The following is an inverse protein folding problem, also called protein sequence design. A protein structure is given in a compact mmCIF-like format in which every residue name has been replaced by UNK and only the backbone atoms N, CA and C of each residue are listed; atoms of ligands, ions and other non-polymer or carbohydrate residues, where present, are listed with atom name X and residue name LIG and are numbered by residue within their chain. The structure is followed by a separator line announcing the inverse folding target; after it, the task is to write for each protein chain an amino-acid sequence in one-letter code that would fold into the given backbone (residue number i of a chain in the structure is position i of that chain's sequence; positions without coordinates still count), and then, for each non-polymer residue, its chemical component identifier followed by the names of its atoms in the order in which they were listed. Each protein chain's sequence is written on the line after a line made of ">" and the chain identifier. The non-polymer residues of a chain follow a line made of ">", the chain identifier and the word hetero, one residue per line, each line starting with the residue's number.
data_IF_344817840894
#
_entry.id   IF_344817840894
#
_cell.length_a   1.000
_cell.length_b   1.000
_cell.length_c   1.000
_cell.angle_alpha   90.00
_cell.angle_beta   90.00
_cell.angle_gamma   90.00
#
_symmetry.space_group_name_H-M   'P 1'
#
loop_
_entity.id
_entity.type
_entity.pdbx_description
1 polymer ?
#
# COMPACT_ATOMS: atom_id res chain seq x y z
N UNK A 1 -38.52 15.79 -4.34
CA UNK A 1 -37.01 15.86 -3.27
C UNK A 1 -36.56 15.11 -4.16
N UNK A 2 -35.57 15.61 -4.30
CA UNK A 2 -34.04 15.44 -5.44
C UNK A 2 -33.45 14.03 -4.66
N UNK A 3 -33.22 12.68 -5.32
CA UNK A 3 -32.61 11.65 -4.83
C UNK A 3 -30.68 11.92 -4.21
N UNK A 4 -30.91 12.14 -3.35
CA UNK A 4 -29.01 12.61 -2.97
C UNK A 4 -28.68 11.61 -3.63
N UNK A 5 -27.44 11.92 -3.82
CA UNK A 5 -26.39 10.83 -5.27
C UNK A 5 -25.87 10.15 -4.39
N UNK A 6 -25.78 8.83 -4.89
CA UNK A 6 -25.38 7.45 -4.30
C UNK A 6 -24.10 7.51 -3.58
N UNK A 7 -23.37 8.14 -3.93
CA UNK A 7 -22.29 8.44 -3.12
C UNK A 7 -22.18 8.80 -1.88
N UNK A 8 -23.09 10.26 -1.77
CA UNK A 8 -23.62 11.03 -0.40
C UNK A 8 -24.28 9.92 0.55
N UNK A 9 -24.60 8.43 -0.02
CA UNK A 9 -25.22 7.57 1.15
C UNK A 9 -24.23 6.32 1.40
N UNK A 10 -23.51 5.81 0.24
CA UNK A 10 -22.49 4.87 0.51
C UNK A 10 -21.26 5.25 1.24
N UNK A 11 -21.13 4.46 2.48
CA UNK A 11 -20.33 5.16 3.50
C UNK A 11 -19.30 3.81 3.17
N UNK A 12 -19.59 2.83 2.83
CA UNK A 12 -18.53 1.36 2.37
C UNK A 12 -18.76 1.15 1.03
N UNK A 13 -18.36 1.50 -0.22
CA UNK A 13 -18.57 0.88 -1.33
C UNK A 13 -18.47 -0.49 -1.81
N UNK A 14 -19.15 -1.01 -2.84
CA UNK A 14 -18.98 -2.81 -2.58
C UNK A 14 -17.74 -2.95 -3.29
N UNK A 15 -17.13 -2.13 -4.01
CA UNK A 15 -15.49 -2.29 -4.10
C UNK A 15 -14.40 -2.94 -3.07
N UNK A 16 -15.06 -1.97 -2.33
CA UNK A 16 -14.00 -1.91 -0.63
C UNK A 16 -14.43 -3.15 0.22
N UNK A 17 -15.53 -3.32 0.37
CA UNK A 17 -15.96 -4.42 1.07
C UNK A 17 -15.38 -5.79 0.23
N UNK A 18 -15.83 -6.01 -1.31
CA UNK A 18 -15.07 -6.81 -2.28
C UNK A 18 -13.44 -7.36 -1.35
N UNK A 19 -12.37 -5.54 -1.79
CA UNK A 19 -11.38 -6.06 -1.35
C UNK A 19 -10.87 -6.32 0.19
N UNK A 20 -11.73 -6.07 1.03
CA UNK A 20 -11.84 -6.25 2.48
C UNK A 20 -11.63 -7.96 2.71
N UNK A 21 -12.93 -8.58 1.87
CA UNK A 21 -13.15 -9.78 2.25
C UNK A 21 -11.89 -10.80 1.63
N UNK A 22 -11.46 -10.24 0.07
CA UNK A 22 -10.38 -10.96 -0.69
C UNK A 22 -9.09 -10.75 0.21
N UNK A 23 -8.79 -10.28 1.10
CA UNK A 23 -7.58 -9.80 1.92
C UNK A 23 -7.84 -10.52 3.46
N UNK A 24 -9.00 -11.10 3.43
CA UNK A 24 -9.18 -11.97 4.77
C UNK A 24 -9.35 -13.30 4.43
N UNK A 25 -9.76 -13.61 3.07
CA UNK A 25 -9.76 -14.99 3.00
C UNK A 25 -8.15 -15.31 2.43
N UNK A 26 -7.40 -14.30 2.04
CA UNK A 26 -5.69 -14.79 1.93
C UNK A 26 -5.21 -14.75 2.89
N UNK A 27 -5.82 -15.03 4.10
CA UNK A 27 -5.14 -15.48 5.43
C UNK A 27 -4.94 -16.71 5.34
N UNK A 28 -4.41 -17.18 6.30
CA UNK A 28 -4.25 -19.03 6.32
C UNK A 28 -5.37 -19.49 6.94
N UNK A 29 -5.75 -18.91 7.92
CA UNK A 29 -6.73 -18.67 9.18
C UNK A 29 -7.98 -18.11 8.45
N UNK A 30 -8.11 -17.27 7.38
CA UNK A 30 -8.87 -16.46 6.92
C UNK A 30 -9.95 -15.88 8.09
N UNK A 31 -11.01 -15.95 8.33
CA UNK A 31 -11.73 -15.07 9.31
C UNK A 31 -11.25 -15.27 10.59
N UNK A 32 -10.88 -16.33 11.13
CA UNK A 32 -10.55 -16.71 12.59
C UNK A 32 -9.42 -15.95 12.56
N UNK A 33 -8.53 -16.02 11.60
CA UNK A 33 -7.10 -15.46 11.89
C UNK A 33 -7.08 -13.93 11.94
N UNK A 34 -8.31 -13.57 11.27
CA UNK A 34 -8.58 -12.55 10.88
C UNK A 34 -9.13 -11.63 12.27
N UNK A 35 -10.11 -12.24 12.71
CA UNK A 35 -10.40 -11.63 14.37
C UNK A 35 -9.47 -11.57 15.37
N UNK A 36 -8.53 -12.71 15.40
CA UNK A 36 -7.45 -12.78 16.45
C UNK A 36 -6.51 -11.68 16.31
N UNK A 37 -6.24 -11.35 15.03
CA UNK A 37 -5.09 -10.38 14.62
C UNK A 37 -5.92 -8.75 14.87
N UNK A 38 -7.14 -8.58 15.22
CA UNK A 38 -7.92 -7.58 14.76
C UNK A 38 -8.78 -7.59 16.63
N UNK A 39 -8.47 -8.63 17.36
CA UNK A 39 -8.92 -8.96 19.27
C UNK A 39 -10.30 -8.88 19.26
N UNK A 40 -11.21 -9.19 17.91
CA UNK A 40 -12.65 -9.38 18.13
C UNK A 40 -12.91 -9.97 17.74
N UNK A 41 -14.68 -10.41 18.17
CA UNK A 41 -15.01 -11.98 17.50
C UNK A 41 -15.55 -11.88 15.87
N UNK A 42 -15.56 -12.90 15.28
CA UNK A 42 -15.54 -13.12 13.62
C UNK A 42 -17.52 -12.64 13.57
N UNK A 43 -17.85 -12.81 14.54
CA UNK A 43 -19.41 -11.59 14.38
C UNK A 43 -19.47 -10.40 14.08
N UNK A 44 -18.31 -9.86 14.52
CA UNK A 44 -17.85 -8.49 14.86
C UNK A 44 -17.75 -8.12 13.33
N UNK A 45 -16.78 -9.04 12.20
CA UNK A 45 -16.04 -8.83 11.11
C UNK A 45 -17.81 -9.18 10.26
N UNK A 46 -18.19 -9.95 10.58
CA UNK A 46 -19.51 -10.44 9.23
C UNK A 46 -20.34 -9.16 9.49
N UNK A 47 -20.57 -8.47 10.80
CA UNK A 47 -21.60 -7.16 11.39
C UNK A 47 -21.50 -6.16 10.54
N UNK A 48 -19.54 -5.76 9.84
CA UNK A 48 -19.21 -4.90 9.53
C UNK A 48 -18.84 -5.00 7.84
N UNK A 49 -19.45 -6.18 8.02
CA UNK A 49 -18.94 -6.73 5.71
C UNK A 49 -20.43 -7.02 5.49
N UNK A 50 -21.50 -7.14 6.21
CA UNK A 50 -22.78 -7.34 5.36
C UNK A 50 -23.15 -6.18 4.65
N UNK A 51 -24.34 -6.48 3.70
CA UNK A 51 -24.88 -5.58 2.76
C UNK A 51 -25.68 -4.70 3.56
N UNK A 52 -26.05 -3.44 3.53
CA UNK A 52 -27.53 -2.51 4.02
C UNK A 52 -27.00 -3.10 5.37
N UNK A 53 -25.44 -3.32 6.29
CA UNK A 53 -25.67 -2.91 7.43
C UNK A 53 -25.22 -1.93 7.99
N UNK A 54 -25.60 -0.99 9.41
CA UNK A 54 -25.64 0.46 9.65
C UNK A 54 -24.07 0.17 10.30
N UNK A 55 -23.12 -0.87 10.47
CA UNK A 55 -21.19 -0.58 10.64
C UNK A 55 -20.74 -0.84 9.69
N UNK A 56 -19.47 0.40 9.76
CA UNK A 56 -18.52 0.36 8.42
C UNK A 56 -16.79 -0.41 9.01
N UNK A 57 -16.40 -1.02 8.32
CA UNK A 57 -15.52 -2.19 8.12
C UNK A 57 -14.03 -0.86 8.62
N UNK A 58 -13.53 -0.68 9.34
CA UNK A 58 -12.72 0.47 9.68
C UNK A 58 -11.50 0.57 8.64
N UNK A 59 -10.80 1.38 8.02
CA UNK A 59 -9.72 1.24 7.07
C UNK A 59 -8.47 1.14 7.90
N UNK A 60 -8.22 1.03 9.09
CA UNK A 60 -7.10 0.92 10.27
C UNK A 60 -7.36 -0.65 10.45
N UNK A 61 -8.00 -1.54 10.31
CA UNK A 61 -8.36 -3.06 10.54
C UNK A 61 -8.25 -3.48 9.00
N UNK A 62 -8.82 -3.14 7.85
CA UNK A 62 -8.24 -3.73 6.35
C UNK A 62 -6.72 -3.10 6.34
N UNK A 63 -5.87 -2.30 7.02
CA UNK A 63 -4.64 -2.38 6.72
C UNK A 63 -3.93 -3.04 7.44
N UNK A 64 -4.18 -3.39 8.59
CA UNK A 64 -3.61 -4.40 9.74
C UNK A 64 -3.51 -5.39 9.18
N UNK A 65 -4.93 -6.06 8.20
CA UNK A 65 -5.09 -7.55 7.81
C UNK A 65 -4.66 -7.59 6.70
N UNK A 66 -4.18 -6.59 5.89
CA UNK A 66 -3.25 -6.42 4.59
C UNK A 66 -1.79 -6.81 4.92
N UNK A 67 -1.77 -5.91 5.98
CA UNK A 67 0.22 -6.24 6.58
C UNK A 67 0.49 -7.59 7.20
N UNK A 68 -0.80 -8.52 7.78
CA UNK A 68 -0.82 -9.29 8.51
C UNK A 68 -0.83 -10.88 7.21
N UNK A 69 -1.68 -10.75 5.86
CA UNK A 69 -1.20 -11.58 4.81
C UNK A 69 -0.48 -11.39 4.12
N UNK A 70 0.64 -10.29 4.25
CA UNK A 70 1.54 -10.21 3.40
C UNK A 70 0.73 -9.99 1.44
N UNK A 71 -0.45 -9.32 1.02
CA UNK A 71 -1.03 -8.96 0.30
C UNK A 71 -1.05 -7.80 0.25
N UNK A 72 -1.74 -7.53 -0.93
CA UNK A 72 -2.20 -5.75 -1.60
C UNK A 72 -3.35 -5.57 -2.22
N UNK A 73 -4.29 -6.66 -1.79
CA UNK A 73 -5.80 -6.23 -2.27
C UNK A 73 -6.28 -5.15 -2.13
N UNK A 74 -5.95 -4.51 -0.95
CA UNK A 74 -6.88 -3.24 0.03
C UNK A 74 -6.18 -2.27 -1.67
N UNK A 75 -4.60 -2.42 -1.42
CA UNK A 75 -3.78 -1.10 -2.10
C UNK A 75 -4.39 -1.18 -3.45
N UNK A 76 -4.35 -2.18 -4.22
CA UNK A 76 -4.57 -2.31 -5.38
C UNK A 76 -5.99 -1.89 -5.35
N UNK A 77 -6.86 -2.13 -4.83
CA UNK A 77 -8.23 -1.56 -5.43
C UNK A 77 -8.60 -0.27 -4.45
N UNK A 78 -7.94 0.10 -4.31
CA UNK A 78 -8.35 1.62 -3.63
C UNK A 78 -7.59 2.28 -4.98
N UNK A 79 -6.08 1.91 -5.49
CA UNK A 79 -5.62 2.53 -6.73
C UNK A 79 -6.41 2.56 -8.10
N UNK A 80 -6.86 1.37 -8.04
CA UNK A 80 -7.77 1.14 -9.04
C UNK A 80 -9.31 2.45 -9.21
N UNK A 81 -10.03 2.39 -7.89
CA UNK A 81 -11.07 3.16 -8.18
C UNK A 81 -10.70 4.39 -8.08
N UNK A 82 -9.39 5.01 -7.98
CA UNK A 82 -9.05 6.30 -7.83
C UNK A 82 -8.55 6.39 -9.41
N UNK A 83 -8.63 5.52 -10.27
CA UNK A 83 -7.98 5.73 -11.73
C UNK A 83 -6.39 5.45 -12.06
N UNK A 84 -5.65 4.91 -10.88
CA UNK A 84 -4.16 4.31 -10.71
C UNK A 84 -3.94 3.01 -10.57
N UNK A 85 -2.64 2.76 -10.26
CA UNK A 85 -1.98 1.84 -10.51
C UNK A 85 -1.54 1.46 -9.01
N UNK A 86 -1.56 0.61 -7.88
CA UNK A 86 -0.68 0.67 -6.80
C UNK A 86 0.79 -0.15 -7.49
N UNK A 87 1.85 0.04 -7.42
CA UNK A 87 3.39 -0.45 -7.28
C UNK A 87 3.54 -0.79 -5.96
N UNK A 88 3.75 -1.69 -5.67
CA UNK A 88 4.21 -2.66 -4.58
C UNK A 88 6.02 -1.46 -4.49
N UNK A 89 6.72 -1.14 -3.19
CA UNK A 89 8.08 -1.05 -3.35
C UNK A 89 8.56 -2.41 -2.86
N UNK A 90 10.29 -2.38 -3.21
CA UNK A 90 10.59 -3.90 -3.26
C UNK A 90 11.12 -3.76 -1.79
N UNK A 91 11.01 -5.03 -0.89
CA UNK A 91 11.66 -4.87 0.09
C UNK A 91 13.14 -4.91 0.31
N UNK A 92 13.50 -4.03 1.36
CA UNK A 92 15.46 -3.29 0.77
C UNK A 92 15.65 -4.82 1.67
N UNK A 93 15.67 -5.61 2.39
CA UNK A 93 16.49 -6.65 2.65
C UNK A 93 16.48 -7.82 2.03
N UNK A 94 15.92 -7.72 0.61
CA UNK A 94 16.02 -9.19 -0.51
C UNK A 94 16.95 -8.95 -1.39
N UNK A 95 17.67 -7.43 -1.56
CA UNK A 95 18.10 -7.07 -2.50
C UNK A 95 19.78 -6.75 -2.67
N UNK A 96 20.74 -7.49 -3.35
CA UNK A 96 21.94 -7.31 -3.64
C UNK A 96 22.48 -5.99 -3.95
N UNK A 97 23.33 -5.11 -3.44
CA UNK A 97 23.56 -4.23 -3.74
C UNK A 97 24.92 -4.35 -5.14
N UNK A 98 25.57 -5.23 -5.12
CA UNK A 98 26.15 -5.83 -6.89
C UNK A 98 25.52 -5.22 -7.70
N UNK A 99 24.05 -5.86 -7.78
CA UNK A 99 22.83 -5.74 -8.73
C UNK A 99 22.49 -4.56 -8.86
N UNK A 100 22.55 -3.24 -8.53
CA UNK A 100 21.86 -1.83 -9.47
C UNK A 100 22.18 -1.88 -10.48
N UNK A 101 23.14 -2.31 -11.27
CA UNK A 101 23.27 -1.72 -12.85
C UNK A 101 22.35 -2.89 -13.43
N UNK A 102 22.32 -4.00 -12.95
CA UNK A 102 21.54 -5.12 -13.69
C UNK A 102 20.53 -5.06 -13.70
N UNK A 103 19.52 -4.47 -12.35
CA UNK A 103 18.04 -4.18 -11.79
C UNK A 103 17.57 -2.54 -13.21
N UNK A 104 18.51 -1.83 -13.49
CA UNK A 104 18.59 -1.13 -14.46
C UNK A 104 18.55 -1.44 -15.05
N UNK A 105 19.53 -2.45 -16.17
CA UNK A 105 19.53 -3.15 -17.16
C UNK A 105 17.92 -3.66 -17.62
N UNK A 106 17.29 -4.89 -16.50
CA UNK A 106 16.48 -5.23 -16.68
C UNK A 106 14.28 -4.48 -16.40
N UNK A 107 14.81 -3.62 -16.08
CA UNK A 107 13.68 -2.17 -16.23
C UNK A 107 14.00 -1.66 -17.40
N UNK A 108 14.70 -1.61 -18.69
CA UNK A 108 14.87 -0.94 -19.64
C UNK A 108 14.70 -1.99 -20.66
N UNK A 109 14.72 -3.28 -20.33
CA UNK A 109 14.44 -4.76 -21.21
C UNK A 109 12.91 -4.74 -20.90
N UNK A 110 12.41 -4.39 -20.00
CA UNK A 110 10.98 -4.41 -19.78
C UNK A 110 10.39 -3.33 -20.74
N UNK A 111 11.16 -2.20 -20.34
CA UNK A 111 10.67 -1.36 -21.27
C UNK A 111 10.43 -1.36 -22.79
N UNK A 112 11.20 -1.97 -23.33
CA UNK A 112 11.52 -2.64 -24.35
C UNK A 112 10.31 -3.40 -24.68
N UNK A 113 10.15 -4.31 -23.80
CA UNK A 113 9.16 -5.48 -24.14
C UNK A 113 7.36 -5.08 -24.24
N UNK A 114 7.13 -4.17 -23.46
CA UNK A 114 6.24 -2.63 -23.50
C UNK A 114 5.80 -2.06 -24.12
N UNK A 115 6.99 -1.47 -24.93
CA UNK A 115 7.15 -0.77 -26.01
C UNK A 115 6.93 -2.00 -27.33
N UNK A 116 7.51 -2.64 -27.22
CA UNK A 116 6.85 -4.02 -28.37
C UNK A 116 5.06 -4.34 -28.31
N UNK A 117 4.99 -4.38 -27.35
CA UNK A 117 3.56 -4.64 -27.50
C UNK A 117 2.78 -4.11 -27.69
N UNK A 118 2.85 -2.58 -27.23
CA UNK A 118 2.11 -1.91 -27.62
C UNK A 118 1.79 -1.33 -29.28
N UNK A 119 3.41 -1.36 -29.62
CA UNK A 119 3.34 -1.40 -31.98
C UNK A 119 2.77 -2.61 -31.74
N UNK A 120 2.45 -3.70 -31.63
CA UNK A 120 1.76 -4.64 -32.16
C UNK A 120 0.15 -4.46 -32.30
N UNK A 121 0.07 -4.52 -30.67
CA UNK A 121 -1.71 -4.03 -30.03
C UNK A 121 -2.52 -3.14 -31.14
N UNK A 122 -1.52 -1.75 -31.27
CA UNK A 122 -2.08 -0.32 -32.45
C UNK A 122 -2.10 -1.22 -33.75
N UNK A 123 -1.65 -1.91 -34.20
CA UNK A 123 -1.10 -2.04 -35.80
C UNK A 123 -2.86 -2.15 -36.66
N UNK A 124 -3.65 -2.53 -36.07
CA UNK A 124 -4.99 -2.43 -36.72
C UNK A 124 -6.23 -1.27 -35.81
N UNK A 125 -5.57 -0.34 -34.80
CA UNK A 125 -6.09 0.87 -34.64
C UNK A 125 -7.40 0.26 -33.34
N UNK A 126 -6.94 -0.99 -33.06
CA UNK A 126 -8.30 -1.48 -31.77
C UNK A 126 -7.56 -2.31 -30.60
N UNK A 127 -7.28 -1.37 -29.35
CA UNK A 127 -6.71 -2.30 -28.35
C UNK A 127 -8.02 -3.49 -27.87
N UNK A 128 -7.99 -4.52 -28.08
CA UNK A 128 -8.57 -5.74 -27.58
C UNK A 128 -8.40 -5.43 -26.11
N UNK A 129 -9.69 -6.22 -25.53
CA UNK A 129 -9.59 -6.43 -23.99
C UNK A 129 -8.14 -7.10 -23.45
N UNK A 130 -8.24 -8.03 -24.11
CA UNK A 130 -6.96 -9.18 -23.91
C UNK A 130 -5.28 -8.39 -23.87
N UNK A 131 -5.49 -8.13 -24.90
CA UNK A 131 -4.18 -7.02 -25.64
C UNK A 131 -4.20 -6.08 -24.25
N UNK A 132 -5.00 -5.26 -23.72
CA UNK A 132 -5.24 -4.73 -22.41
C UNK A 132 -4.40 -4.53 -21.38
N UNK A 133 -5.15 -5.93 -21.15
CA UNK A 133 -4.66 -6.70 -20.42
C UNK A 133 -3.04 -7.23 -19.51
N UNK A 134 -2.77 -7.36 -21.13
CA UNK A 134 -1.29 -7.89 -21.17
C UNK A 134 0.11 -6.35 -20.98
N UNK A 135 -0.80 -5.44 -21.98
CA UNK A 135 -0.31 -4.10 -22.03
C UNK A 135 -0.17 -3.26 -20.42
N UNK A 136 -1.13 -3.74 -19.88
CA UNK A 136 -1.01 -3.47 -18.11
C UNK A 136 0.02 -4.24 -17.67
N UNK A 137 0.20 -4.95 -17.72
CA UNK A 137 0.96 -6.07 -16.97
C UNK A 137 2.06 -5.83 -16.94
N UNK A 138 3.07 -5.53 -18.20
CA UNK A 138 3.86 -4.81 -18.50
C UNK A 138 4.17 -3.54 -18.13
N UNK A 139 3.54 -3.00 -18.11
CA UNK A 139 3.61 -1.41 -17.81
C UNK A 139 3.84 -1.44 -15.87
N UNK A 140 3.20 -2.21 -15.52
CA UNK A 140 2.81 -2.25 -14.39
C UNK A 140 4.70 -3.07 -14.23
N UNK A 141 5.06 -4.03 -14.33
CA UNK A 141 6.88 -4.75 -14.50
C UNK A 141 7.63 -4.07 -14.51
N UNK A 142 7.68 -2.84 -15.38
CA UNK A 142 8.05 -1.53 -15.88
C UNK A 142 8.21 -0.62 -14.62
N UNK A 143 7.52 -0.78 -14.11
CA UNK A 143 7.35 0.61 -13.40
C UNK A 143 8.06 -0.17 -11.83
N UNK A 144 7.65 -1.12 -11.29
CA UNK A 144 8.12 -2.02 -10.58
C UNK A 144 9.52 -2.00 -10.38
N UNK A 145 9.79 -3.15 -11.37
CA UNK A 145 11.64 -2.68 -11.69
C UNK A 145 12.37 -1.55 -11.56
N UNK A 146 11.95 -0.66 -12.03
CA UNK A 146 12.23 0.70 -11.89
C UNK A 146 11.93 1.59 -10.62
N UNK A 147 11.31 1.08 -9.76
CA UNK A 147 11.25 1.47 -8.52
C UNK A 147 12.15 0.22 -7.62
N UNK A 148 12.44 -0.96 -7.85
CA UNK A 148 13.03 -1.87 -7.27
C UNK A 148 14.89 -1.22 -7.27
N UNK A 149 15.06 -0.69 -8.61
CA UNK A 149 16.17 0.10 -8.75
C UNK A 149 16.58 1.42 -8.05
N UNK A 150 15.36 1.89 -7.88
CA UNK A 150 15.74 3.66 -7.01
C UNK A 150 15.46 3.83 -6.02
N UNK A 151 14.73 2.60 -5.42
CA UNK A 151 15.04 1.72 -3.99
C UNK A 151 16.19 1.19 -3.56
N UNK A 152 16.80 0.51 -4.28
CA UNK A 152 18.27 0.28 -4.14
C UNK A 152 19.66 1.00 -4.27
N UNK A 153 19.17 1.72 -5.43
CA UNK A 153 20.06 3.33 -5.63
C UNK A 153 20.12 4.43 -4.08
N UNK A 154 18.69 4.60 -3.76
CA UNK A 154 18.68 5.04 -2.51
C UNK A 154 19.25 4.58 -1.40
N UNK A 155 19.21 3.35 -1.09
CA UNK A 155 19.98 2.30 0.02
C UNK A 155 21.14 2.68 -0.30
N UNK A 156 22.02 2.66 -1.11
CA UNK A 156 23.36 2.36 -1.48
C UNK A 156 24.12 4.04 -1.40
N UNK A 157 23.08 4.84 -1.76
CA UNK A 157 23.86 6.37 -2.07
C UNK A 157 23.20 7.32 -1.48
N UNK A 158 22.24 7.09 -0.42
CA UNK A 158 21.78 8.04 0.84
C UNK A 158 22.32 8.18 1.59
N UNK A 159 22.93 9.20 2.23
CA UNK A 159 22.80 9.22 3.72
C UNK A 159 21.95 8.87 4.37
N UNK A 160 22.16 7.83 5.58
CA UNK A 160 21.46 7.42 6.61
C UNK A 160 20.83 8.82 6.70
N UNK A 161 19.50 8.45 6.77
CA UNK A 161 18.94 9.83 7.90
C UNK A 161 19.34 10.34 9.09
N UNK A 162 19.66 11.03 9.59
CA UNK A 162 19.71 12.14 10.72
C UNK A 162 18.28 11.83 11.37
N UNK A 163 18.17 10.88 12.06
CA UNK A 163 17.14 10.26 13.11
C UNK A 163 16.89 11.79 13.86
N UNK A 164 15.93 12.79 13.17
CA UNK A 164 16.14 14.25 14.20
C UNK A 164 14.90 13.83 14.78
N UNK A 165 14.58 12.45 15.59
CA UNK A 165 14.28 12.68 17.34
C UNK A 165 14.96 13.09 17.95
N UNK A 166 15.50 14.36 17.44
CA UNK A 166 16.04 15.78 18.74
C UNK A 166 15.42 16.48 18.17
N UNK A 167 14.64 16.91 17.31
CA UNK A 167 13.82 18.13 17.65
C UNK A 167 12.38 17.63 18.24
N UNK A 168 11.78 16.58 18.65
CA UNK A 168 11.22 16.61 19.86
C UNK A 168 11.39 17.00 21.25
N UNK A 169 12.34 17.57 21.84
CA UNK A 169 12.91 17.86 22.74
C UNK A 169 12.36 19.09 22.73
N UNK A 170 11.51 19.19 23.33
CA UNK A 170 11.10 20.90 24.00
C UNK A 170 12.01 21.76 24.65
N UNK A 171 12.40 22.92 24.10
CA UNK A 171 13.77 23.66 24.47
C UNK A 171 12.67 24.52 26.15
N UNK A 172 13.33 23.88 26.73
CA UNK A 172 13.31 25.16 28.50
C UNK A 172 12.30 24.18 28.99
N UNK A 173 12.81 23.72 30.35
CA UNK A 173 12.37 23.53 32.02
C UNK A 173 13.22 23.17 32.87
N UNK A 174 14.58 23.82 32.72
CA UNK A 174 15.39 23.97 33.77
C UNK A 174 15.04 25.01 34.55
N UNK A 175 14.41 24.72 35.62
CA UNK A 175 14.42 25.72 36.51
C UNK A 175 15.47 25.20 37.86
N UNK A 176 16.98 25.15 37.81
CA UNK A 176 17.67 25.35 38.37
C UNK A 176 17.47 25.48 40.58
N UNK A 177 18.12 24.54 40.73
CA UNK A 177 18.61 24.48 42.13
C UNK A 177 18.99 25.86 42.61
N UNK A 178 18.19 26.66 43.33
CA UNK A 178 18.98 27.66 44.77
C UNK A 178 18.82 26.99 45.50
N UNK A 179 20.21 26.33 46.58
CA UNK A 179 20.52 26.14 47.64
C UNK A 179 20.80 27.33 48.60
N UNK A 180 20.09 27.89 49.52
CA UNK A 180 20.46 28.98 50.27
C UNK A 180 20.35 28.62 51.86
N UNK A 181 21.25 27.82 52.29
CA UNK A 181 21.72 27.64 53.80
C UNK A 181 21.58 29.02 54.36
N UNK A 182 20.65 29.09 55.47
CA UNK A 182 21.29 29.63 57.03
C UNK A 182 20.24 29.54 58.21
N UNK A 183 20.20 28.73 59.18
CA UNK A 183 20.35 29.27 60.59
C UNK A 183 19.31 29.78 60.67
N UNK A 184 18.52 29.17 61.90
CA UNK A 184 18.27 29.63 63.97
C UNK A 184 17.16 28.31 63.84
#
# INVERSE_FOLDING_TARGET
>A
MGHEPEWKVEKQPRWLVAAIKKTISSLHGGYEEAAEWLDVTKDALFNRLRTGGDQIFPIGWALVLQRAGGTYHLAHSVARASGGVFVPLADMEEVDNADINQRLLEAIEQITSYSQQIRVAIEDGVIEPHEKVVIDEELYQAIAKLQQHSTLVYRVFCAPEKGDARECAAPGAVASNFMEKTNA
#
